data_IF_748282165803
#
_entry.id   IF_748282165803
#
_cell.length_a   1.000
_cell.length_b   1.000
_cell.length_c   1.000
_cell.angle_alpha   90.00
_cell.angle_beta   90.00
_cell.angle_gamma   90.00
#
_symmetry.space_group_name_H-M   'P 1'
#
loop_
_entity.id
_entity.type
_entity.pdbx_description
1 polymer ?
#
# COMPACT_ATOMS: atom_id res chain seq x y z
N UNK A 1 67.31 -11.58 58.50
CA UNK A 1 66.14 -10.72 58.79
C UNK A 1 65.94 -9.82 57.30
N UNK A 2 67.20 -9.44 56.70
CA UNK A 2 67.31 -8.98 54.95
C UNK A 2 67.01 -9.85 54.30
N UNK A 3 66.91 -10.97 54.43
CA UNK A 3 66.87 -11.87 53.07
C UNK A 3 65.73 -12.70 52.74
N UNK A 4 64.69 -12.99 54.27
CA UNK A 4 63.31 -13.36 54.14
C UNK A 4 62.48 -11.72 54.02
N UNK A 5 62.78 -10.97 53.87
CA UNK A 5 62.10 -9.64 53.06
C UNK A 5 62.20 -9.68 51.42
N UNK A 6 63.16 -9.84 50.66
CA UNK A 6 63.94 -10.11 49.79
C UNK A 6 63.05 -11.17 49.04
N UNK A 7 62.74 -12.37 49.44
CA UNK A 7 61.94 -13.28 48.88
C UNK A 7 60.62 -12.97 49.28
N UNK A 8 60.24 -12.90 50.05
CA UNK A 8 58.38 -12.27 50.22
C UNK A 8 57.89 -11.05 49.26
N UNK A 9 59.30 -10.20 48.76
CA UNK A 9 59.21 -8.83 48.04
C UNK A 9 59.03 -9.87 46.20
N UNK A 10 59.94 -10.62 45.93
CA UNK A 10 59.83 -11.62 45.04
C UNK A 10 58.68 -12.22 44.58
N UNK A 11 58.10 -12.84 45.96
CA UNK A 11 56.76 -14.12 45.77
C UNK A 11 55.90 -13.01 45.86
N UNK A 12 55.40 -11.63 46.25
CA UNK A 12 54.11 -10.96 45.59
C UNK A 12 54.47 -10.31 44.22
N UNK A 13 55.71 -10.11 43.63
CA UNK A 13 55.50 -9.59 42.26
C UNK A 13 55.20 -10.80 41.73
N UNK A 14 55.41 -11.61 41.71
CA UNK A 14 55.01 -12.99 41.11
C UNK A 14 53.76 -13.16 40.86
N UNK A 15 52.99 -13.38 41.85
CA UNK A 15 51.93 -13.34 42.39
C UNK A 15 50.88 -11.94 41.55
N UNK A 16 51.89 -10.96 41.46
CA UNK A 16 50.69 -9.69 40.75
C UNK A 16 51.03 -9.77 39.06
N UNK A 17 52.07 -10.51 38.88
CA UNK A 17 52.55 -10.60 37.69
C UNK A 17 51.60 -12.02 37.03
N UNK A 18 50.65 -12.91 37.58
CA UNK A 18 49.93 -13.42 37.18
C UNK A 18 48.66 -13.41 37.08
N UNK A 19 48.17 -12.04 37.82
CA UNK A 19 46.86 -11.21 37.43
C UNK A 19 46.43 -10.55 36.48
N UNK A 20 47.34 -10.57 35.63
CA UNK A 20 47.17 -9.82 34.49
C UNK A 20 47.41 -10.51 33.22
N UNK A 21 47.18 -11.81 32.95
CA UNK A 21 47.08 -12.75 31.75
C UNK A 21 45.71 -13.34 31.88
N UNK A 22 44.57 -12.82 32.87
CA UNK A 22 43.24 -13.33 32.53
C UNK A 22 42.35 -12.70 32.07
N UNK A 23 42.53 -11.29 31.66
CA UNK A 23 41.94 -10.29 31.00
C UNK A 23 41.61 -10.54 29.04
N UNK A 24 41.85 -11.45 28.61
CA UNK A 24 41.47 -11.85 27.09
C UNK A 24 39.91 -12.36 27.42
N UNK A 25 39.09 -11.90 27.96
CA UNK A 25 37.70 -12.27 27.59
C UNK A 25 36.90 -11.55 26.18
N UNK A 26 36.76 -12.71 25.17
CA UNK A 26 36.22 -12.44 24.22
C UNK A 26 35.26 -11.71 24.35
N UNK A 27 34.81 -10.30 23.52
CA UNK A 27 33.50 -9.80 23.62
C UNK A 27 32.24 -10.41 23.85
N UNK A 28 31.61 -10.84 24.95
CA UNK A 28 30.55 -11.81 25.16
C UNK A 28 29.54 -10.61 24.47
N UNK A 29 29.06 -11.09 23.07
CA UNK A 29 27.68 -10.06 22.03
C UNK A 29 26.77 -10.59 23.05
N UNK A 30 25.76 -9.72 23.29
CA UNK A 30 24.27 -10.23 23.79
C UNK A 30 23.46 -10.49 22.06
N UNK A 31 22.95 -11.91 21.88
CA UNK A 31 22.37 -11.78 20.97
C UNK A 31 20.70 -11.74 20.77
N UNK A 32 20.74 -11.44 21.84
CA UNK A 32 18.39 -11.30 22.15
C UNK A 32 18.06 -12.12 21.76
N UNK A 33 18.74 -13.75 22.04
CA UNK A 33 18.15 -14.73 21.77
C UNK A 33 17.88 -15.34 20.43
N UNK A 34 18.67 -14.70 19.61
CA UNK A 34 18.83 -14.92 17.73
C UNK A 34 19.80 -15.83 17.81
N UNK A 35 20.09 -16.65 16.74
CA UNK A 35 20.46 -17.67 16.64
C UNK A 35 22.09 -17.19 15.19
N UNK A 36 23.09 -16.99 15.77
CA UNK A 36 24.38 -16.72 14.99
C UNK A 36 24.61 -17.31 14.27
N UNK A 37 24.89 -17.15 12.31
CA UNK A 37 25.16 -18.34 11.70
C UNK A 37 26.72 -17.94 11.26
N UNK A 38 26.82 -16.74 11.31
CA UNK A 38 27.82 -16.23 10.17
C UNK A 38 28.63 -14.48 11.56
N UNK A 39 29.92 -14.58 11.89
CA UNK A 39 30.48 -13.13 12.40
C UNK A 39 31.54 -12.69 11.55
N UNK A 40 31.53 -11.28 11.19
CA UNK A 40 32.46 -10.43 10.43
C UNK A 40 32.92 -9.31 10.96
N UNK A 41 33.89 -9.67 12.18
CA UNK A 41 34.23 -8.04 12.10
C UNK A 41 33.60 -7.34 13.60
N UNK A 42 32.72 -8.57 14.28
CA UNK A 42 31.83 -8.39 14.96
C UNK A 42 30.02 -7.69 14.40
N UNK A 43 30.25 -7.76 13.20
CA UNK A 43 29.22 -7.98 12.74
C UNK A 43 28.37 -9.69 12.45
N UNK A 44 27.01 -9.79 12.96
CA UNK A 44 26.51 -10.87 12.98
C UNK A 44 25.26 -11.12 12.16
N UNK A 45 25.44 -11.85 11.18
CA UNK A 45 24.32 -12.99 10.32
C UNK A 45 23.39 -13.84 11.14
N UNK A 46 22.14 -13.71 11.62
CA UNK A 46 21.56 -14.65 11.87
C UNK A 46 20.86 -15.75 10.98
N UNK A 47 20.88 -16.95 11.47
CA UNK A 47 19.74 -17.66 11.04
C UNK A 47 18.67 -17.20 10.78
N UNK A 48 17.71 -16.36 11.83
CA UNK A 48 16.22 -16.30 11.29
C UNK A 48 16.55 -15.25 10.36
N UNK A 49 17.36 -14.09 9.75
CA UNK A 49 17.62 -13.24 9.01
C UNK A 49 17.59 -14.08 7.74
N UNK A 50 18.58 -15.30 7.33
CA UNK A 50 18.39 -15.95 6.13
C UNK A 50 17.15 -16.78 6.04
N UNK A 51 16.35 -17.16 7.04
CA UNK A 51 15.22 -17.85 6.81
C UNK A 51 14.17 -17.00 6.35
N UNK A 52 13.90 -15.65 6.73
CA UNK A 52 12.88 -14.76 6.40
C UNK A 52 12.88 -14.33 4.87
N UNK A 53 14.14 -14.95 4.11
CA UNK A 53 14.24 -14.46 3.10
C UNK A 53 14.71 -15.91 1.98
N UNK A 54 15.05 -16.71 2.43
CA UNK A 54 14.95 -18.42 1.77
C UNK A 54 13.63 -18.10 0.85
N UNK A 55 13.17 -18.56 -0.08
CA UNK A 55 12.34 -19.41 -1.06
C UNK A 55 11.62 -20.71 -0.58
N UNK A 56 10.23 -20.72 -0.24
CA UNK A 56 9.93 -21.85 0.31
C UNK A 56 9.86 -23.05 -1.17
N UNK A 57 10.01 -24.30 -0.28
CA UNK A 57 9.61 -25.42 -1.45
C UNK A 57 10.70 -25.64 -2.72
N UNK A 58 12.12 -24.76 -2.19
CA UNK A 58 13.51 -25.67 -2.87
C UNK A 58 13.96 -26.75 -2.57
N UNK A 59 15.05 -27.01 -3.25
CA UNK A 59 15.38 -28.68 -3.00
C UNK A 59 16.46 -28.38 -2.21
N UNK A 60 17.48 -29.47 -1.25
CA UNK A 60 18.22 -28.73 -0.33
C UNK A 60 19.06 -28.21 -0.89
N UNK A 61 19.63 -28.82 -1.76
CA UNK A 61 20.84 -28.08 -2.78
C UNK A 61 20.99 -26.27 -3.53
N UNK A 62 19.48 -26.95 -3.68
CA UNK A 62 19.22 -25.07 -3.91
C UNK A 62 19.41 -24.09 -2.89
N UNK A 63 18.84 -24.82 -1.71
CA UNK A 63 18.56 -24.00 -0.42
C UNK A 63 20.31 -23.73 0.11
N UNK A 64 21.06 -24.76 -0.31
CA UNK A 64 22.63 -24.51 0.34
C UNK A 64 23.14 -23.28 -0.83
N UNK A 65 22.38 -23.47 -1.44
CA UNK A 65 23.24 -22.70 -2.76
C UNK A 65 22.93 -21.44 -2.42
N UNK A 66 21.94 -20.93 -1.86
CA UNK A 66 20.93 -19.95 -1.99
C UNK A 66 21.48 -19.38 -0.33
N UNK A 67 21.77 -20.25 0.47
CA UNK A 67 22.38 -19.56 2.14
C UNK A 67 24.17 -19.23 1.59
N UNK A 68 24.65 -20.05 0.93
CA UNK A 68 26.13 -19.43 0.35
C UNK A 68 26.17 -18.47 0.03
N UNK A 69 24.70 -18.08 -1.41
CA UNK A 69 24.99 -16.62 -1.83
C UNK A 69 24.82 -15.68 -1.05
N UNK A 70 23.49 -15.69 -0.56
CA UNK A 70 23.46 -14.41 0.55
C UNK A 70 24.40 -14.56 1.80
N UNK A 71 25.05 -15.53 2.68
CA UNK A 71 26.04 -14.70 3.33
C UNK A 71 27.44 -14.40 2.71
N UNK A 72 27.64 -14.66 1.42
CA UNK A 72 28.88 -14.01 0.78
C UNK A 72 28.74 -12.56 0.24
N UNK A 73 27.17 -12.55 0.11
CA UNK A 73 26.82 -10.58 -0.75
C UNK A 73 26.84 -10.27 1.07
N UNK A 74 26.15 -10.65 2.00
CA UNK A 74 25.93 -10.09 3.09
C UNK A 74 27.97 -10.03 3.66
N UNK A 75 28.12 -10.81 3.43
CA UNK A 75 29.98 -10.00 3.87
C UNK A 75 30.74 -9.32 2.93
N UNK A 76 29.98 -9.73 1.28
CA UNK A 76 30.85 -8.74 0.44
C UNK A 76 30.36 -6.79 1.55
N UNK A 77 28.88 -6.79 1.75
CA UNK A 77 28.30 -5.76 1.75
C UNK A 77 29.38 -4.97 2.80
N UNK A 78 29.47 -5.61 3.83
CA UNK A 78 29.88 -5.33 5.11
C UNK A 78 31.46 -4.92 4.75
N UNK A 79 32.19 -5.75 4.25
CA UNK A 79 33.57 -5.21 3.83
C UNK A 79 33.91 -3.87 2.77
N UNK A 80 32.84 -4.14 1.77
CA UNK A 80 32.91 -2.62 1.01
C UNK A 80 32.47 -1.44 1.86
N UNK A 81 31.20 -1.20 3.06
CA UNK A 81 31.00 -0.28 3.83
C UNK A 81 32.14 0.13 4.60
N UNK A 82 32.83 -1.12 5.16
CA UNK A 82 34.44 -0.79 6.01
C UNK A 82 35.60 -0.12 5.35
N UNK A 83 35.16 -0.49 3.89
CA UNK A 83 36.47 -0.05 3.34
C UNK A 83 36.33 1.30 2.55
N UNK A 84 34.46 1.64 2.51
CA UNK A 84 34.15 3.06 1.86
C UNK A 84 33.87 3.94 2.86
N UNK A 85 34.16 3.64 4.36
CA UNK A 85 34.48 4.61 5.51
C UNK A 85 35.86 5.06 5.43
N UNK A 86 36.56 3.84 5.59
CA UNK A 86 37.88 4.45 5.93
C UNK A 86 38.49 4.89 4.07
N UNK A 87 37.84 5.29 3.18
CA UNK A 87 37.90 6.27 2.28
C UNK A 87 37.48 7.54 2.15
N UNK A 88 36.45 7.80 2.75
CA UNK A 88 35.70 8.80 2.29
C UNK A 88 36.30 9.46 3.94
N UNK A 89 37.42 10.71 3.36
CA UNK A 89 38.00 11.30 4.19
C UNK A 89 36.92 12.87 5.08
N UNK A 90 35.95 13.01 4.59
CA UNK A 90 35.01 13.85 5.07
C UNK A 90 33.37 13.58 4.80
N UNK A 91 32.36 12.85 6.11
CA UNK A 91 31.19 12.99 5.78
C UNK A 91 30.30 13.43 6.51
N UNK A 92 30.81 15.29 6.29
CA UNK A 92 29.83 15.93 6.93
C UNK A 92 28.25 16.12 5.90
N UNK A 93 29.09 16.02 5.13
CA UNK A 93 27.57 15.84 4.08
C UNK A 93 27.00 14.77 4.12
N UNK A 94 27.29 13.58 4.51
CA UNK A 94 26.90 12.22 5.12
C UNK A 94 25.91 12.62 6.03
N UNK A 95 26.35 13.23 7.14
CA UNK A 95 25.88 13.62 8.54
C UNK A 95 25.12 14.55 8.46
N UNK A 96 24.85 15.66 7.30
CA UNK A 96 23.87 16.54 7.11
C UNK A 96 22.59 15.86 6.82
N UNK A 97 22.68 15.23 5.50
CA UNK A 97 21.62 14.11 5.06
C UNK A 97 21.00 13.62 5.91
N UNK A 98 21.91 12.54 7.13
CA UNK A 98 21.07 11.95 7.60
C UNK A 98 20.25 12.61 8.70
N UNK A 99 20.62 13.56 9.33
CA UNK A 99 20.25 14.38 10.31
C UNK A 99 19.14 14.91 9.62
N UNK A 100 18.92 15.59 8.41
CA UNK A 100 17.62 15.68 7.69
C UNK A 100 16.96 14.95 7.32
N UNK A 101 16.89 13.86 6.98
CA UNK A 101 16.34 12.42 6.53
C UNK A 101 15.48 12.28 7.90
N UNK A 102 16.28 11.78 9.31
CA UNK A 102 15.95 11.99 10.59
C UNK A 102 15.03 12.59 11.10
N UNK A 103 14.82 14.06 10.76
CA UNK A 103 14.04 15.27 11.27
C UNK A 103 12.77 15.04 10.65
N UNK A 104 13.33 15.14 8.94
CA UNK A 104 11.85 14.54 8.24
C UNK A 104 10.92 13.40 8.72
N UNK A 105 11.21 12.17 8.64
CA UNK A 105 10.77 11.20 9.12
C UNK A 105 9.94 11.42 10.55
N UNK A 106 10.71 11.99 11.64
CA UNK A 106 10.61 11.90 13.20
C UNK A 106 8.79 13.14 12.62
N UNK A 107 9.17 14.29 11.97
CA UNK A 107 8.27 14.83 11.36
C UNK A 107 7.03 14.57 10.90
N UNK A 108 7.43 13.29 9.71
CA UNK A 108 6.13 12.60 8.98
C UNK A 108 5.35 12.11 10.49
N UNK A 109 6.29 10.77 11.18
CA UNK A 109 5.42 10.25 12.30
C UNK A 109 4.65 10.95 13.07
N UNK A 110 5.52 11.59 13.53
CA UNK A 110 4.18 12.98 14.33
C UNK A 110 2.91 13.32 14.15
N UNK A 111 3.19 13.67 12.42
CA UNK A 111 1.99 14.50 11.79
C UNK A 111 0.79 13.01 11.74
N UNK A 112 1.37 11.81 11.26
CA UNK A 112 0.65 11.00 10.95
C UNK A 112 -0.16 10.62 12.09
N UNK A 113 0.50 10.57 13.50
CA UNK A 113 -0.07 10.83 14.72
C UNK A 113 -1.35 11.42 15.24
N UNK A 114 -1.09 12.33 14.97
CA UNK A 114 -1.89 13.71 15.09
C UNK A 114 -3.11 13.61 13.94
N UNK A 115 -2.91 13.16 12.93
CA UNK A 115 -3.80 13.02 11.96
C UNK A 115 -5.00 12.23 12.51
N UNK A 116 -4.17 10.74 12.71
CA UNK A 116 -5.30 9.32 13.47
C UNK A 116 -5.78 9.75 14.60
N UNK A 117 -5.28 10.79 15.47
CA UNK A 117 -5.96 10.97 16.47
C UNK A 117 -6.92 12.12 17.01
N UNK A 118 -6.69 13.23 15.56
CA UNK A 118 -7.47 14.31 15.49
C UNK A 118 -8.76 14.51 14.37
N UNK A 119 -8.74 13.57 13.44
CA UNK A 119 -9.22 13.46 12.11
C UNK A 119 -10.05 12.26 12.07
N UNK A 120 -9.98 11.12 12.65
CA UNK A 120 -10.48 10.12 12.00
C UNK A 120 -12.03 10.05 12.51
N UNK A 121 -12.72 11.12 13.03
CA UNK A 121 -14.09 11.54 13.40
C UNK A 121 -15.00 12.48 12.99
N UNK A 122 -14.16 13.14 12.14
CA UNK A 122 -14.69 14.62 11.67
C UNK A 122 -15.42 14.74 10.38
N UNK A 123 -15.19 13.60 9.20
CA UNK A 123 -15.79 13.80 8.38
C UNK A 123 -17.14 13.23 8.12
N UNK A 124 -17.94 13.86 7.89
CA UNK A 124 -19.63 13.71 7.79
C UNK A 124 -19.97 13.50 6.48
N UNK A 125 -21.12 12.59 6.05
CA UNK A 125 -21.41 12.60 4.45
C UNK A 125 -21.89 13.66 4.00
N UNK A 126 -22.45 15.01 4.77
CA UNK A 126 -22.83 16.03 4.17
C UNK A 126 -21.76 16.98 3.41
N UNK A 127 -20.52 16.65 4.61
CA UNK A 127 -19.03 17.42 4.11
C UNK A 127 -18.59 16.75 2.34
N UNK A 128 -18.91 15.35 2.09
CA UNK A 128 -18.72 14.84 1.13
C UNK A 128 -19.40 15.15 0.14
N UNK A 129 -20.28 15.62 0.14
CA UNK A 129 -21.70 15.97 -0.43
C UNK A 129 -21.56 17.42 -1.07
N UNK A 130 -21.13 18.48 -0.12
CA UNK A 130 -21.02 19.87 -0.11
C UNK A 130 -19.79 19.90 -0.78
N UNK A 131 -18.54 19.08 -0.38
CA UNK A 131 -17.58 19.03 -1.77
C UNK A 131 -17.77 18.82 -3.15
N UNK A 132 -18.47 17.88 -3.43
CA UNK A 132 -19.03 17.21 -4.62
C UNK A 132 -19.59 18.28 -5.25
N UNK A 133 -20.68 19.03 -4.79
CA UNK A 133 -21.39 19.81 -4.99
C UNK A 133 -20.80 20.98 -5.67
N UNK A 134 -20.07 21.44 -4.98
CA UNK A 134 -18.85 22.84 -5.17
C UNK A 134 -17.87 22.73 -6.41
N UNK A 135 -17.43 21.05 -6.25
CA UNK A 135 -16.39 21.09 -7.12
C UNK A 135 -16.82 20.27 -8.47
N UNK A 136 -18.30 20.14 -8.76
CA UNK A 136 -18.51 19.08 -9.82
C UNK A 136 -18.06 18.83 -11.09
N UNK A 137 -17.39 20.21 -11.81
CA UNK A 137 -16.64 20.02 -12.75
C UNK A 137 -15.34 19.49 -13.01
N UNK A 138 -14.98 18.90 -11.16
CA UNK A 138 -13.60 18.19 -11.55
C UNK A 138 -13.85 16.46 -11.29
N UNK A 139 -15.57 16.07 -11.28
CA UNK A 139 -15.82 14.93 -11.36
C UNK A 139 -16.29 14.33 -12.47
N UNK A 140 -15.21 14.27 -13.84
CA UNK A 140 -15.61 13.96 -14.52
C UNK A 140 -15.45 12.61 -15.17
N UNK A 141 -16.45 11.68 -15.93
CA UNK A 141 -15.81 10.26 -15.86
C UNK A 141 -14.90 10.18 -17.07
N UNK A 142 -13.43 9.45 -17.14
CA UNK A 142 -12.39 9.15 -17.73
C UNK A 142 -12.88 8.12 -18.94
N UNK A 143 -13.91 7.31 -18.73
CA UNK A 143 -14.42 6.20 -19.41
C UNK A 143 -16.07 6.04 -19.08
N UNK A 144 -17.19 5.70 -20.21
CA UNK A 144 -18.47 5.65 -19.89
C UNK A 144 -18.99 4.65 -18.66
N UNK A 145 -20.14 5.14 -17.97
CA UNK A 145 -20.53 4.62 -17.15
C UNK A 145 -21.79 3.97 -17.48
N UNK A 146 -22.19 2.79 -16.56
CA UNK A 146 -24.00 2.24 -16.76
C UNK A 146 -24.15 1.63 -15.66
N UNK A 147 -25.78 1.60 -15.80
CA UNK A 147 -26.52 1.45 -14.67
C UNK A 147 -27.15 -0.39 -15.72
N UNK A 148 -27.64 -1.27 -15.06
CA UNK A 148 -28.34 -2.07 -15.91
C UNK A 148 -28.19 -3.79 -15.42
N UNK A 149 -28.16 -4.64 -16.48
CA UNK A 149 -28.59 -5.88 -16.14
C UNK A 149 -28.08 -6.49 -17.93
N UNK A 150 -27.34 -7.75 -17.45
CA UNK A 150 -26.47 -8.51 -18.23
C UNK A 150 -26.61 -9.77 -17.98
N UNK A 151 -27.28 -10.44 -19.24
CA UNK A 151 -27.16 -12.17 -18.81
C UNK A 151 -26.75 -12.93 -20.64
N UNK A 152 -25.91 -13.83 -20.19
CA UNK A 152 -25.39 -14.74 -21.35
C UNK A 152 -26.17 -15.92 -21.27
N UNK A 153 -26.35 -16.59 -22.19
CA UNK A 153 -27.18 -17.43 -22.05
C UNK A 153 -27.02 -18.66 -23.00
N UNK A 154 -26.21 -20.28 -23.15
CA UNK A 154 -26.42 -20.71 -24.07
C UNK A 154 -27.46 -20.98 -25.91
N UNK A 155 -27.11 -20.53 -26.39
CA UNK A 155 -28.03 -20.95 -27.68
C UNK A 155 -29.21 -22.40 -27.51
N UNK A 156 -28.63 -22.91 -27.12
CA UNK A 156 -29.21 -24.41 -26.61
C UNK A 156 -30.41 -24.10 -25.11
N UNK A 157 -30.06 -23.32 -24.37
CA UNK A 157 -31.27 -22.90 -23.55
C UNK A 157 -32.32 -22.88 -23.74
N UNK A 158 -33.66 -23.31 -22.84
CA UNK A 158 -34.58 -23.42 -22.78
C UNK A 158 -35.28 -22.13 -22.54
N UNK A 159 -36.41 -21.56 -23.28
CA UNK A 159 -36.96 -20.29 -23.06
C UNK A 159 -36.66 -19.17 -23.33
N UNK A 160 -35.91 -18.93 -24.09
CA UNK A 160 -35.27 -17.83 -24.48
C UNK A 160 -36.09 -17.02 -24.97
N UNK A 161 -37.24 -17.11 -25.44
CA UNK A 161 -38.55 -16.11 -25.67
C UNK A 161 -39.04 -14.96 -24.25
N UNK A 162 -38.87 -15.75 -23.00
CA UNK A 162 -39.06 -15.59 -21.70
C UNK A 162 -37.74 -14.57 -21.75
N UNK A 163 -36.73 -15.16 -21.63
CA UNK A 163 -35.50 -14.04 -21.16
C UNK A 163 -35.64 -12.68 -22.06
N UNK A 164 -35.89 -12.57 -23.28
CA UNK A 164 -36.44 -11.23 -24.48
C UNK A 164 -37.50 -10.44 -23.92
N UNK A 165 -38.02 -11.17 -23.11
CA UNK A 165 -39.42 -10.15 -22.47
C UNK A 165 -38.71 -9.72 -21.20
N UNK A 166 -38.20 -10.68 -20.41
CA UNK A 166 -37.90 -10.29 -18.83
C UNK A 166 -36.84 -8.88 -18.63
N UNK A 167 -35.92 -9.30 -20.03
CA UNK A 167 -34.31 -8.25 -19.74
C UNK A 167 -34.75 -7.07 -20.54
N UNK A 168 -35.72 -6.40 -21.09
CA UNK A 168 -36.16 -5.53 -21.18
C UNK A 168 -37.05 -4.99 -19.66
N UNK A 169 -37.38 -5.24 -19.11
CA UNK A 169 -38.70 -5.08 -18.05
C UNK A 169 -37.57 -4.95 -16.84
N UNK A 170 -37.80 -3.61 -16.17
CA UNK A 170 -36.47 -3.44 -14.98
C UNK A 170 -37.29 -3.56 -14.01
N UNK A 171 -38.67 -3.49 -13.80
CA UNK A 171 -39.36 -4.27 -12.31
C UNK A 171 -38.98 -5.29 -11.77
N UNK A 172 -39.30 -5.71 -10.49
CA UNK A 172 -38.60 -5.80 -9.85
C UNK A 172 -38.65 -7.97 -9.82
N UNK A 173 -40.34 -8.30 -10.27
CA UNK A 173 -40.78 -9.01 -10.92
C UNK A 173 -39.79 -9.73 -12.28
N UNK A 174 -39.24 -9.25 -12.76
CA UNK A 174 -38.88 -9.46 -13.94
C UNK A 174 -37.52 -10.18 -13.86
N UNK A 175 -37.08 -8.87 -12.81
CA UNK A 175 -35.18 -9.24 -12.65
C UNK A 175 -35.48 -11.07 -11.75
N UNK A 176 -36.02 -10.62 -10.47
CA UNK A 176 -36.13 -11.73 -10.09
C UNK A 176 -36.52 -13.25 -10.67
N UNK A 177 -37.36 -13.31 -12.11
CA UNK A 177 -37.17 -14.23 -13.06
C UNK A 177 -36.30 -14.47 -13.85
N UNK A 178 -35.57 -13.17 -14.17
CA UNK A 178 -34.02 -13.26 -14.41
C UNK A 178 -33.27 -14.12 -13.84
N UNK A 179 -33.04 -13.93 -12.39
CA UNK A 179 -32.06 -14.33 -11.22
C UNK A 179 -32.25 -15.83 -11.14
N UNK A 180 -33.86 -15.90 -11.28
CA UNK A 180 -33.99 -17.66 -11.26
C UNK A 180 -33.48 -18.56 -12.28
N UNK A 181 -33.64 -17.79 -13.23
CA UNK A 181 -33.68 -18.60 -14.87
C UNK A 181 -32.08 -18.72 -15.37
N UNK A 182 -31.23 -17.43 -14.04
CA UNK A 182 -29.66 -17.62 -14.95
C UNK A 182 -29.17 -18.84 -13.65
N UNK A 183 -29.81 -18.86 -13.00
CA UNK A 183 -28.83 -20.07 -11.62
C UNK A 183 -28.89 -21.44 -12.51
N UNK A 184 -29.16 -21.95 -13.45
CA UNK A 184 -29.91 -22.77 -13.68
C UNK A 184 -29.29 -22.52 -15.48
N UNK A 185 -29.39 -22.08 -16.61
CA UNK A 185 -29.16 -21.68 -17.84
C UNK A 185 -28.20 -20.40 -18.41
N UNK A 186 -27.33 -19.92 -17.58
CA UNK A 186 -26.79 -19.18 -17.92
C UNK A 186 -25.47 -19.15 -17.28
N UNK A 187 -24.86 -18.48 -18.50
CA UNK A 187 -22.94 -18.41 -18.51
C UNK A 187 -22.87 -17.18 -17.32
N UNK A 188 -23.07 -16.28 -17.56
CA UNK A 188 -23.03 -15.09 -16.68
C UNK A 188 -24.30 -14.40 -16.54
N UNK A 189 -24.59 -13.90 -15.38
CA UNK A 189 -25.69 -13.13 -15.19
C UNK A 189 -24.72 -11.83 -14.52
N UNK A 190 -24.72 -10.16 -14.61
CA UNK A 190 -24.69 -9.32 -13.82
C UNK A 190 -25.86 -9.17 -13.66
N UNK A 191 -25.81 -8.13 -12.37
CA UNK A 191 -26.99 -7.37 -12.23
C UNK A 191 -26.25 -5.97 -11.31
N UNK A 192 -26.52 -4.70 -11.91
CA UNK A 192 -26.09 -3.49 -11.68
C UNK A 192 -26.94 -2.11 -12.25
N UNK A 193 -28.27 -1.94 -11.63
CA UNK A 193 -29.14 -1.19 -11.37
C UNK A 193 -28.70 -0.45 -10.63
N UNK A 194 -28.15 -0.84 -9.53
CA UNK A 194 -28.33 0.08 -7.87
C UNK A 194 -26.66 0.39 -7.87
N UNK A 195 -25.84 0.51 -8.71
CA UNK A 195 -24.63 0.75 -9.18
C UNK A 195 -24.22 1.07 -10.28
N UNK A 196 -22.96 2.30 -10.46
CA UNK A 196 -22.81 2.28 -11.22
C UNK A 196 -21.23 1.64 -11.68
N UNK A 197 -21.13 1.26 -12.95
CA UNK A 197 -20.03 0.30 -13.15
C UNK A 197 -18.74 0.78 -14.52
N UNK A 198 -18.15 0.72 -15.04
CA UNK A 198 -17.62 0.62 -16.15
C UNK A 198 -18.05 0.46 -17.36
N UNK A 199 -18.97 0.72 -18.41
CA UNK A 199 -19.10 -0.16 -19.64
C UNK A 199 -18.15 -1.07 -20.10
N UNK A 200 -17.10 -1.05 -20.03
CA UNK A 200 -15.84 -1.85 -20.20
C UNK A 200 -15.82 -3.11 -19.73
N UNK A 201 -16.56 -3.02 -18.63
CA UNK A 201 -16.51 -4.48 -17.58
C UNK A 201 -17.33 -5.43 -18.42
N UNK A 202 -18.63 -5.05 -19.40
CA UNK A 202 -19.66 -5.85 -19.66
C UNK A 202 -19.69 -5.87 -21.45
N UNK A 203 -19.02 -4.72 -21.89
CA UNK A 203 -18.78 -4.52 -23.21
C UNK A 203 -17.67 -5.86 -23.50
N UNK A 204 -16.87 -6.49 -22.94
CA UNK A 204 -15.73 -7.27 -22.78
C UNK A 204 -16.86 -8.29 -22.72
N UNK A 205 -17.54 -8.75 -22.17
CA UNK A 205 -18.47 -10.19 -22.11
C UNK A 205 -18.90 -10.84 -23.19
N UNK A 206 -19.58 -9.42 -24.17
CA UNK A 206 -20.11 -9.72 -25.30
C UNK A 206 -19.29 -9.30 -26.54
N UNK A 207 -20.04 -10.01 -27.62
CA UNK A 207 -19.20 -9.42 -29.13
C UNK A 207 -19.81 -8.57 -29.80
N UNK A 208 -19.63 -7.39 -29.30
CA UNK A 208 -20.37 -5.55 -29.28
C UNK A 208 -19.08 -5.03 -30.24
N UNK A 209 -18.86 -5.22 -31.46
CA UNK A 209 -18.14 -4.71 -31.98
C UNK A 209 -18.51 -2.90 -32.82
N UNK A 210 -18.84 -2.15 -31.87
CA UNK A 210 -18.95 -0.39 -31.51
C UNK A 210 -17.97 0.29 -31.59
N UNK A 211 -17.19 0.83 -32.59
CA UNK A 211 -16.31 1.90 -32.37
C UNK A 211 -16.40 3.17 -32.08
N UNK A 212 -17.76 3.65 -32.09
CA UNK A 212 -18.30 5.00 -31.20
C UNK A 212 -19.32 4.64 -29.83
N UNK A 213 -18.83 3.33 -29.12
CA UNK A 213 -19.73 3.39 -27.79
C UNK A 213 -20.87 4.33 -27.63
N UNK A 214 -20.27 5.24 -27.01
CA UNK A 214 -21.28 6.64 -26.67
C UNK A 214 -22.17 6.75 -27.67
N UNK A 215 -22.10 6.91 -28.87
CA UNK A 215 -23.46 7.28 -29.63
C UNK A 215 -24.34 6.11 -30.10
N UNK A 216 -23.44 4.88 -29.67
CA UNK A 216 -24.61 4.02 -29.76
C UNK A 216 -25.43 3.58 -28.57
N UNK A 217 -25.10 3.64 -27.95
CA UNK A 217 -26.02 3.75 -26.06
C UNK A 217 -26.90 5.27 -25.63
N UNK A 218 -26.41 5.84 -26.52
CA UNK A 218 -27.09 7.37 -26.86
C UNK A 218 -28.97 6.84 -27.41
N UNK A 219 -28.67 5.76 -28.41
CA UNK A 219 -29.67 5.72 -28.57
C UNK A 219 -30.37 4.19 -28.87
N UNK A 220 -29.67 3.51 -27.54
CA UNK A 220 -29.83 1.78 -27.55
C UNK A 220 -29.51 1.39 -26.26
N UNK A 221 -30.75 1.00 -25.71
CA UNK A 221 -30.68 0.54 -24.47
C UNK A 221 -31.01 -0.86 -24.09
N UNK A 222 -31.60 -1.66 -24.95
CA UNK A 222 -31.72 -2.60 -24.85
C UNK A 222 -30.64 -3.48 -26.08
N UNK A 223 -30.29 -4.37 -25.80
CA UNK A 223 -29.20 -5.12 -26.88
C UNK A 223 -29.26 -6.35 -26.66
N UNK A 224 -29.61 -6.92 -27.94
CA UNK A 224 -29.32 -8.15 -27.86
C UNK A 224 -28.93 -8.86 -29.05
N UNK A 225 -27.65 -9.37 -28.68
CA UNK A 225 -26.19 -10.13 -29.42
C UNK A 225 -26.74 -11.69 -29.63
N UNK A 226 -26.05 -12.50 -30.85
CA UNK A 226 -26.04 -14.03 -30.82
C UNK A 226 -24.39 -14.05 -31.48
N UNK A 227 -24.03 -14.99 -30.95
CA UNK A 227 -22.61 -15.79 -32.03
C UNK A 227 -22.85 -17.17 -32.37
N UNK A 228 -21.73 -18.02 -32.22
CA UNK A 228 -22.30 -19.10 -32.77
C UNK A 228 -22.48 -20.02 -31.13
N UNK A 229 -22.43 -19.83 -30.41
CA UNK A 229 -22.34 -20.46 -29.11
C UNK A 229 -23.49 -19.86 -28.12
N UNK A 230 -23.57 -18.76 -28.51
CA UNK A 230 -24.39 -18.21 -27.01
C UNK A 230 -25.79 -17.05 -27.52
N UNK A 231 -26.62 -16.56 -26.68
CA UNK A 231 -27.47 -15.42 -26.55
C UNK A 231 -26.47 -14.32 -25.67
N UNK A 232 -26.79 -13.14 -26.14
CA UNK A 232 -26.17 -11.51 -24.77
C UNK A 232 -27.27 -10.60 -24.84
N UNK A 233 -27.89 -10.46 -23.75
CA UNK A 233 -28.74 -9.26 -23.60
C UNK A 233 -28.42 -8.55 -22.79
N UNK A 234 -28.33 -6.78 -22.73
CA UNK A 234 -28.27 -6.26 -22.08
C UNK A 234 -29.15 -5.30 -22.06
N UNK A 235 -29.66 -4.79 -20.79
CA UNK A 235 -30.18 -4.02 -20.29
C UNK A 235 -29.55 -2.32 -19.50
N UNK A 236 -29.67 -1.29 -20.45
CA UNK A 236 -28.64 -0.17 -19.50
C UNK A 236 -29.78 0.72 -19.60
N UNK A 237 -30.20 0.89 -18.17
CA UNK A 237 -30.89 1.78 -17.41
C UNK A 237 -30.44 3.15 -17.43
N UNK A 238 -29.26 3.13 -17.59
CA UNK A 238 -28.53 4.54 -17.53
C UNK A 238 -27.37 4.20 -17.39
N UNK A 239 -26.76 5.65 -18.80
CA UNK A 239 -25.47 5.66 -19.29
C UNK A 239 -24.91 7.06 -19.00
N UNK A 240 -23.60 7.25 -18.81
CA UNK A 240 -22.84 8.44 -18.23
C UNK A 240 -21.41 8.40 -19.64
N UNK A 241 -21.53 9.23 -20.78
CA UNK A 241 -20.37 8.92 -21.84
C UNK A 241 -19.34 9.41 -20.97
N UNK A 242 -17.98 9.22 -21.54
CA UNK A 242 -17.06 9.71 -21.05
C UNK A 242 -17.07 11.32 -21.32
N UNK A 243 -16.37 11.86 -20.57
CA UNK A 243 -16.33 12.97 -20.29
C UNK A 243 -17.95 13.94 -19.48
N UNK A 244 -18.41 12.73 -19.35
CA UNK A 244 -20.14 13.59 -18.53
C UNK A 244 -19.80 13.51 -17.58
N UNK A 245 -21.03 13.84 -16.66
CA UNK A 245 -20.89 14.10 -14.80
C UNK A 245 -21.42 13.07 -14.29
N UNK A 246 -19.57 12.49 -13.42
CA UNK A 246 -19.96 11.82 -12.66
C UNK A 246 -21.24 11.94 -11.58
N UNK A 247 -21.67 10.76 -10.84
CA UNK A 247 -22.45 10.98 -10.57
C UNK A 247 -21.98 10.95 -8.88
N UNK A 248 -22.75 11.33 -7.82
CA UNK A 248 -21.90 11.38 -6.40
C UNK A 248 -21.83 9.85 -6.11
N UNK A 249 -22.50 9.36 -5.91
CA UNK A 249 -22.22 7.69 -5.58
C UNK A 249 -21.47 7.29 -6.44
N UNK A 250 -21.26 7.54 -7.87
CA UNK A 250 -20.09 7.09 -8.57
C UNK A 250 -18.49 7.49 -7.98
N UNK A 251 -18.72 8.83 -7.78
CA UNK A 251 -17.23 9.38 -7.46
C UNK A 251 -16.82 9.68 -5.76
N UNK A 252 -18.28 9.00 -5.30
CA UNK A 252 -17.74 9.32 -3.46
C UNK A 252 -16.98 8.98 -2.66
N UNK A 253 -15.71 8.00 -3.44
CA UNK A 253 -14.82 7.60 -3.01
C UNK A 253 -13.49 7.99 -3.20
N UNK A 254 -14.14 8.89 -4.64
CA UNK A 254 -12.83 10.25 -5.17
C UNK A 254 -12.58 11.49 -4.14
N UNK A 255 -13.83 11.52 -3.89
CA UNK A 255 -14.49 12.83 -2.78
C UNK A 255 -14.38 12.61 -1.60
N UNK A 256 -14.11 11.38 -1.06
CA UNK A 256 -14.12 11.01 -0.06
C UNK A 256 -12.50 11.39 0.52
N UNK A 257 -11.33 10.62 -0.68
CA UNK A 257 -9.89 10.98 -0.66
C UNK A 257 -9.87 12.02 -0.47
N UNK A 258 -10.23 12.95 -1.52
CA UNK A 258 -9.82 14.87 -1.63
C UNK A 258 -10.38 15.48 -0.48
N UNK A 259 -11.43 14.89 0.02
CA UNK A 259 -11.84 15.81 1.72
C UNK A 259 -10.86 15.51 2.49
N UNK A 260 -10.24 14.25 2.96
CA UNK A 260 -9.53 13.71 3.51
C UNK A 260 -8.24 14.60 3.15
N UNK A 261 -8.02 14.60 2.39
CA UNK A 261 -6.60 14.67 2.40
C UNK A 261 -6.42 16.64 2.65
N UNK A 262 -7.79 17.26 1.72
CA UNK A 262 -7.96 18.57 2.38
C UNK A 262 -8.03 19.02 3.77
N UNK A 263 -8.54 17.98 4.82
CA UNK A 263 -8.52 18.54 5.91
C UNK A 263 -7.40 18.11 6.69
N UNK A 264 -6.67 17.28 6.45
CA UNK A 264 -5.25 16.67 6.96
C UNK A 264 -4.44 17.59 6.34
N UNK A 265 -3.98 18.28 5.59
CA UNK A 265 -3.29 19.86 4.98
C UNK A 265 -4.11 20.94 5.56
N UNK A 266 -5.36 21.61 5.80
CA UNK A 266 -5.85 22.14 6.79
C UNK A 266 -5.54 22.33 8.10
N UNK A 267 -5.46 21.11 8.79
CA UNK A 267 -4.95 20.60 10.12
C UNK A 267 -3.99 21.19 10.10
N UNK A 268 -2.88 20.19 9.73
CA UNK A 268 -1.72 20.34 9.59
C UNK A 268 -1.36 21.55 9.61
N UNK A 269 -1.82 22.78 8.44
CA UNK A 269 -1.03 24.05 8.69
C UNK A 269 -1.61 24.95 9.96
N UNK A 270 -2.75 24.40 10.37
CA UNK A 270 -3.27 25.32 11.97
C UNK A 270 -2.20 25.08 12.96
N UNK A 271 -2.23 23.72 12.89
CA UNK A 271 -0.97 23.34 13.91
C UNK A 271 0.22 23.57 13.65
N UNK A 272 0.89 23.95 12.87
CA UNK A 272 2.25 24.75 12.55
C UNK A 272 1.96 26.43 12.55
N UNK A 273 1.09 26.71 12.28
CA UNK A 273 0.53 28.20 12.62
C UNK A 273 0.93 28.20 14.02
N UNK A 274 -0.21 27.61 15.00
CA UNK A 274 -0.59 27.52 15.67
C UNK A 274 1.24 27.30 17.26
N UNK A 275 1.59 26.51 16.80
CA UNK A 275 3.56 26.46 17.28
C UNK A 275 4.23 28.13 16.28
N UNK A 276 3.97 28.37 15.79
CA UNK A 276 4.58 29.33 14.93
C UNK A 276 4.51 30.34 16.07
N UNK A 277 3.25 30.83 16.27
CA UNK A 277 2.55 31.88 17.27
C UNK A 277 2.81 31.99 18.62
N UNK A 278 2.85 30.79 18.90
CA UNK A 278 3.14 30.23 20.60
C UNK A 278 4.82 30.58 20.52
N UNK A 279 5.01 30.31 19.61
CA UNK A 279 6.70 30.49 19.82
C UNK A 279 7.30 31.93 19.73
N UNK A 280 6.18 32.77 19.54
CA UNK A 280 6.62 34.15 19.04
C UNK A 280 6.33 34.86 20.39
N UNK A 281 5.13 34.78 20.72
CA UNK A 281 4.76 34.78 22.04
C UNK A 281 5.16 34.54 23.47
N UNK A 282 5.96 33.42 23.27
CA UNK A 282 6.95 32.73 24.30
C UNK A 282 8.41 33.39 24.19
N UNK A 283 8.60 34.80 23.17
CA UNK A 283 9.78 35.11 22.71
C UNK A 283 10.61 34.19 22.34
N UNK A 284 10.51 33.28 22.54
CA UNK A 284 11.23 32.03 21.76
C UNK A 284 12.04 32.35 20.55
N UNK A 285 11.13 33.31 19.34
CA UNK A 285 11.46 33.16 18.07
C UNK A 285 12.38 34.37 18.13
N UNK A 286 13.37 34.53 17.98
CA UNK A 286 14.41 35.81 17.64
C UNK A 286 15.20 36.14 16.43
N UNK A 287 15.03 37.10 15.94
CA UNK A 287 15.53 37.83 14.68
C UNK A 287 16.98 38.45 14.82
N UNK A 288 17.97 37.85 14.77
CA UNK A 288 19.11 38.41 14.57
C UNK A 288 19.60 39.42 13.59
N UNK A 289 18.31 40.02 12.76
CA UNK A 289 19.18 40.55 11.59
C UNK A 289 19.14 42.20 12.58
N UNK A 290 20.75 42.86 11.87
CA UNK A 290 20.66 44.00 12.32
C UNK A 290 20.43 45.12 11.28
#
# INVERSE_FOLDING_TARGET
MKEKILSMRNICLLGLMMLLVGACGKPQYDHKGRTPLVELDGNFLYQEDLAAVQPVGQSKDDSLLFAEHYIRNWAEDILLYEKAQNNIPDNAEIEQLVKNYRKALIMHVYQQSLIQEKLAEEITEADLQTYYDTNKDVFKTEAPLMKGLFIKVPLTSPGIGRVRQWYKDERQSAVEHLEKYSLQNAVKYEYFYDKWIPASEILSLMPLREEKVDAYFAKNRHVELKDTAYWYFLNVSDYIPTGGQEPYEAARSAVSEMVVNRKQVEFLNQVKGDLYNEAVEDGKLKYCVN
#
